data_IF_879904055407
#
_entry.id   IF_879904055407
#
_cell.length_a   1.000
_cell.length_b   1.000
_cell.length_c   1.000
_cell.angle_alpha   90.00
_cell.angle_beta   90.00
_cell.angle_gamma   90.00
#
_symmetry.space_group_name_H-M   'P 1'
#
loop_
_entity.id
_entity.type
_entity.pdbx_description
1 polymer ?
#
# COMPACT_ATOMS: atom_id res chain seq x y z
N UNK A 1 11.48 18.18 -0.39
CA UNK A 1 11.15 17.56 -1.45
C UNK A 1 11.32 16.00 -1.52
N UNK A 2 9.99 15.43 -1.32
CA UNK A 2 10.02 14.01 -0.75
C UNK A 2 9.89 12.96 -1.66
N UNK A 3 10.96 11.92 -1.45
CA UNK A 3 11.62 11.11 -2.17
C UNK A 3 10.87 9.70 -2.41
N UNK A 4 9.46 10.11 -3.51
CA UNK A 4 8.60 9.56 -4.40
C UNK A 4 8.77 10.16 -5.52
N UNK A 5 9.73 9.99 -6.45
CA UNK A 5 9.72 10.33 -7.38
C UNK A 5 8.92 9.23 -8.07
N UNK A 6 7.97 10.34 -9.08
CA UNK A 6 6.50 9.29 -9.77
C UNK A 6 6.77 7.72 -10.00
N UNK A 7 6.18 7.49 -9.24
CA UNK A 7 6.15 5.74 -9.43
C UNK A 7 4.87 5.53 -10.06
N UNK A 8 4.70 5.44 -11.31
CA UNK A 8 3.70 5.33 -12.63
C UNK A 8 2.40 4.13 -12.17
N UNK A 9 2.98 3.05 -11.76
CA UNK A 9 2.14 1.82 -11.21
C UNK A 9 1.49 2.20 -9.53
N UNK A 10 2.25 2.95 -9.38
CA UNK A 10 1.47 3.32 -7.96
C UNK A 10 0.10 4.25 -7.60
N UNK A 11 0.68 5.39 -8.45
CA UNK A 11 -0.18 5.85 -9.07
C UNK A 11 -1.43 5.39 -9.59
N UNK A 12 -1.11 4.89 -10.64
CA UNK A 12 -2.22 4.08 -11.04
C UNK A 12 -3.06 3.15 -10.21
N UNK A 13 -2.55 2.54 -9.49
CA UNK A 13 -3.18 1.81 -8.23
C UNK A 13 -3.71 2.53 -7.01
N UNK A 14 -3.18 3.65 -6.46
CA UNK A 14 -4.35 4.43 -5.82
C UNK A 14 -4.97 5.07 -6.89
N UNK A 15 -5.22 5.78 -7.86
CA UNK A 15 -6.37 6.51 -8.76
C UNK A 15 -6.96 5.14 -8.81
N UNK A 16 -6.82 4.25 -9.03
CA UNK A 16 -8.32 3.23 -8.82
C UNK A 16 -9.11 2.87 -7.87
N UNK A 17 -9.01 3.74 -6.89
CA UNK A 17 -9.49 3.49 -5.34
C UNK A 17 -10.83 2.70 -5.80
N UNK A 18 -10.44 1.52 -5.03
CA UNK A 18 -12.21 1.32 -4.49
C UNK A 18 -12.46 1.44 -3.86
N UNK A 19 -14.34 1.36 -3.79
CA UNK A 19 -14.86 1.71 -2.75
C UNK A 19 -14.47 0.94 -1.27
N UNK A 20 -14.32 -0.01 -1.48
CA UNK A 20 -13.86 -1.26 -0.77
C UNK A 20 -12.48 -1.08 0.20
N UNK A 21 -12.54 -1.44 1.58
CA UNK A 21 -11.01 -1.91 2.08
C UNK A 21 -10.86 -2.84 2.00
N UNK A 22 -9.33 -2.86 0.90
CA UNK A 22 -8.63 -4.08 1.45
C UNK A 22 -7.58 -5.16 2.45
N UNK A 23 -7.85 -6.01 3.12
CA UNK A 23 -7.31 -6.86 4.08
C UNK A 23 -5.84 -7.30 3.29
N UNK A 24 -4.80 -7.07 4.22
CA UNK A 24 -3.44 -7.24 4.10
C UNK A 24 -3.49 -8.79 3.21
N UNK A 25 -4.41 -9.87 3.64
CA UNK A 25 -5.05 -11.15 3.05
C UNK A 25 -5.27 -11.23 1.66
N UNK A 26 -6.45 -9.84 1.34
CA UNK A 26 -6.49 -10.10 0.06
C UNK A 26 -5.15 -9.46 -1.03
N UNK A 27 -4.24 -8.37 0.09
CA UNK A 27 -2.90 -8.33 -0.81
C UNK A 27 -1.90 -9.17 -0.93
N UNK A 28 -1.99 -10.08 -0.31
CA UNK A 28 -1.28 -11.28 -0.14
C UNK A 28 -1.52 -12.06 -1.18
N UNK A 29 -2.44 -12.80 -1.22
CA UNK A 29 -3.44 -13.06 -2.54
C UNK A 29 -2.79 -12.89 -4.08
N UNK A 30 -2.88 -11.03 -3.92
CA UNK A 30 -2.30 -10.49 -5.94
C UNK A 30 -0.80 -10.43 -5.28
N UNK A 31 -0.13 -10.75 -4.28
CA UNK A 31 1.71 -11.11 -4.10
C UNK A 31 1.94 -12.51 -5.04
N UNK A 32 1.07 -13.61 -4.57
CA UNK A 32 0.89 -14.51 -5.05
C UNK A 32 0.87 -14.80 -6.69
N UNK A 33 -0.08 -14.09 -7.21
CA UNK A 33 -0.34 -13.83 -8.61
C UNK A 33 0.49 -13.35 -9.38
N UNK A 34 1.70 -12.13 -9.12
CA UNK A 34 2.48 -11.55 -9.35
C UNK A 34 3.32 -12.61 -9.37
N UNK A 35 4.00 -13.18 -8.47
CA UNK A 35 5.27 -14.10 -8.06
C UNK A 35 5.12 -15.45 -9.34
N UNK A 36 3.46 -15.67 -9.38
CA UNK A 36 3.96 -16.93 -10.56
C UNK A 36 3.54 -16.44 -11.87
N UNK A 37 3.92 -14.82 -11.92
CA UNK A 37 3.92 -14.69 -13.35
C UNK A 37 5.35 -13.95 -13.29
N UNK A 38 6.18 -13.61 -12.43
CA UNK A 38 6.98 -13.25 -12.66
C UNK A 38 7.88 -13.97 -11.28
N UNK A 39 8.22 -15.12 -11.74
CA UNK A 39 9.15 -16.03 -10.68
C UNK A 39 10.95 -15.52 -10.35
N UNK A 40 11.17 -14.25 -11.38
CA UNK A 40 12.78 -13.69 -10.43
C UNK A 40 12.83 -12.59 -9.57
N UNK A 41 10.72 -12.32 -9.06
CA UNK A 41 10.81 -11.46 -8.40
C UNK A 41 10.40 -11.61 -7.04
N UNK A 42 10.42 -13.16 -6.93
CA UNK A 42 9.96 -14.09 -5.99
C UNK A 42 10.72 -13.38 -4.44
N UNK A 43 12.04 -13.42 -4.62
CA UNK A 43 12.75 -12.56 -3.50
C UNK A 43 12.27 -11.73 -2.83
N UNK A 44 12.52 -10.59 -3.78
CA UNK A 44 11.86 -9.28 -3.86
C UNK A 44 10.50 -9.41 -2.79
N UNK A 45 9.82 -9.79 -3.84
CA UNK A 45 8.24 -9.66 -3.00
C UNK A 45 8.19 -10.68 -2.17
N UNK A 46 8.79 -11.71 -1.06
CA UNK A 46 9.23 -12.02 0.05
C UNK A 46 9.40 -10.89 1.07
N UNK A 47 10.54 -10.75 0.38
CA UNK A 47 10.98 -9.34 1.63
C UNK A 47 9.59 -8.40 1.76
N UNK A 48 8.82 -8.17 0.76
CA UNK A 48 8.03 -7.32 0.49
C UNK A 48 6.63 -7.89 1.70
N UNK A 49 6.49 -8.92 1.27
CA UNK A 49 5.29 -9.74 2.48
C UNK A 49 5.75 -9.62 3.87
N UNK A 50 7.03 -10.01 4.07
CA UNK A 50 7.56 -10.12 5.51
C UNK A 50 7.76 -8.66 5.60
N UNK A 51 7.65 -7.38 5.29
CA UNK A 51 7.64 -6.04 5.81
C UNK A 51 6.18 -6.14 6.26
N UNK A 52 5.02 -6.56 5.32
CA UNK A 52 3.72 -5.46 5.57
C UNK A 52 3.30 -6.46 6.49
N UNK A 53 4.10 -7.96 6.72
CA UNK A 53 3.40 -8.68 7.99
C UNK A 53 3.39 -8.20 9.42
N UNK A 54 4.70 -7.23 9.25
CA UNK A 54 5.77 -6.93 10.67
C UNK A 54 4.75 -5.21 10.53
N UNK A 55 4.00 -4.86 9.59
CA UNK A 55 3.23 -3.48 9.61
C UNK A 55 1.79 -3.67 9.74
N UNK A 56 1.66 -4.97 9.75
CA UNK A 56 0.32 -5.10 10.51
C UNK A 56 -0.43 -4.74 11.61
N UNK A 57 -1.34 -4.01 11.80
CA UNK A 57 -1.83 -2.94 12.92
C UNK A 57 -1.15 -1.77 13.20
N UNK A 58 -0.05 -1.68 12.74
CA UNK A 58 0.52 0.06 12.69
C UNK A 58 -0.66 0.67 11.88
N UNK A 59 -1.34 1.33 12.85
CA UNK A 59 -2.53 2.52 11.97
C UNK A 59 -1.00 3.53 10.97
N UNK A 60 -1.50 3.32 9.68
CA UNK A 60 -0.98 3.95 8.55
C UNK A 60 -1.95 4.95 8.08
N UNK A 61 -2.22 5.81 8.95
CA UNK A 61 -3.39 7.12 8.47
C UNK A 61 -2.83 7.96 8.09
N UNK A 62 -3.41 7.47 6.56
CA UNK A 62 -3.66 8.33 5.55
C UNK A 62 -4.73 8.74 4.80
N UNK A 63 -5.60 8.78 6.08
CA UNK A 63 -7.32 9.82 6.00
C UNK A 63 -7.59 10.35 7.23
N UNK A 64 -7.00 9.93 8.57
CA UNK A 64 -7.04 11.13 9.76
C UNK A 64 -6.68 12.25 9.68
N UNK A 65 -6.96 12.64 8.41
CA UNK A 65 -7.03 14.73 8.95
C UNK A 65 -7.90 14.82 8.56
N UNK A 66 -9.01 15.05 9.03
CA UNK A 66 -10.50 16.12 9.33
C UNK A 66 -9.94 17.66 9.72
N UNK A 67 -9.25 17.47 10.60
CA UNK A 67 -9.12 18.64 11.62
C UNK A 67 -7.28 19.43 11.54
N UNK A 68 -7.14 20.03 10.06
CA UNK A 68 -6.47 21.40 10.28
C UNK A 68 -6.78 22.51 9.43
N UNK A 69 -7.79 22.76 10.01
CA UNK A 69 -7.89 24.12 9.35
C UNK A 69 -8.89 25.09 10.22
N UNK A 70 -9.69 24.62 11.11
CA UNK A 70 -10.22 25.73 11.57
C UNK A 70 -9.95 26.13 12.99
N UNK A 71 -9.86 27.66 12.91
CA UNK A 71 -9.41 27.80 14.12
C UNK A 71 -10.79 28.45 15.01
N UNK A 72 -9.98 27.76 16.40
CA UNK A 72 -11.03 27.99 17.50
C UNK A 72 -11.56 29.68 17.37
N UNK A 73 -13.16 29.52 17.58
CA UNK A 73 -13.73 30.76 17.72
C UNK A 73 -12.97 31.99 18.66
#
# INVERSE_FOLDING_TARGET
MSRTERCPGLELLRSRRGDEDVTFGDVADHLVDYMDRHPDSREVVDDLAAFLARVEGIDHDHDRSPDRGLPSP
#
